data_IF_594198384373
#
_entry.id   IF_594198384373
#
_cell.length_a   1.000
_cell.length_b   1.000
_cell.length_c   1.000
_cell.angle_alpha   90.00
_cell.angle_beta   90.00
_cell.angle_gamma   90.00
#
_symmetry.space_group_name_H-M   'P 1'
#
loop_
_entity.id
_entity.type
_entity.pdbx_description
1 polymer ?
#
# COMPACT_ATOMS: atom_id res chain seq x y z
N UNK A 1 -21.25 -8.85 6.38
CA UNK A 1 -22.61 -8.68 5.60
C UNK A 1 -23.45 -10.40 6.10
N UNK A 2 -22.60 -11.26 6.99
CA UNK A 2 -22.94 -12.51 7.59
C UNK A 2 -24.16 -11.88 8.76
N UNK A 3 -23.96 -11.19 9.44
CA UNK A 3 -24.76 -10.54 10.55
C UNK A 3 -25.72 -9.57 10.54
N UNK A 4 -26.02 -9.70 8.82
CA UNK A 4 -27.16 -8.42 8.33
C UNK A 4 -28.76 -9.19 7.41
N UNK A 5 -28.77 -10.73 8.11
CA UNK A 5 -29.61 -11.40 7.39
C UNK A 5 -29.52 -12.06 5.69
N UNK A 6 -28.69 -11.96 5.81
CA UNK A 6 -28.23 -12.98 4.65
C UNK A 6 -27.82 -14.46 4.86
N UNK A 7 -28.37 -15.90 4.60
CA UNK A 7 -28.04 -16.86 4.93
C UNK A 7 -26.50 -17.43 4.26
N UNK A 8 -26.76 -17.25 2.97
CA UNK A 8 -25.37 -17.26 2.12
C UNK A 8 -24.69 -16.68 2.13
N UNK A 9 -23.15 -16.34 2.45
CA UNK A 9 -22.38 -15.73 2.32
C UNK A 9 -20.63 -16.43 1.79
N UNK A 10 -20.46 -15.68 0.37
CA UNK A 10 -19.32 -16.43 0.16
C UNK A 10 -18.25 -15.38 -0.12
N UNK A 11 -17.14 -15.76 0.15
CA UNK A 11 -16.16 -15.20 0.02
C UNK A 11 -15.13 -15.72 -1.46
N UNK A 12 -15.20 -14.56 -2.54
CA UNK A 12 -14.96 -15.40 -3.92
C UNK A 12 -13.04 -15.22 -4.03
N UNK A 13 -12.09 -16.19 -3.70
CA UNK A 13 -10.77 -16.40 -4.04
C UNK A 13 -10.98 -14.99 -5.43
N UNK A 14 -9.83 -13.96 -5.68
CA UNK A 14 -9.44 -13.25 -6.60
C UNK A 14 -10.88 -12.36 -7.09
N UNK A 15 -11.86 -11.83 -6.17
CA UNK A 15 -12.79 -10.81 -6.44
C UNK A 15 -13.26 -11.30 -7.74
N UNK A 16 -13.99 -9.80 -8.19
CA UNK A 16 -14.73 -9.66 -9.38
C UNK A 16 -13.87 -10.80 -10.38
N UNK A 17 -12.33 -10.06 -10.88
CA UNK A 17 -11.77 -10.38 -11.65
C UNK A 17 -11.40 -11.93 -11.78
N UNK A 18 -11.39 -12.73 -10.77
CA UNK A 18 -11.68 -14.26 -10.65
C UNK A 18 -13.02 -14.42 -11.15
N UNK A 19 -14.29 -13.94 -10.89
CA UNK A 19 -15.32 -14.17 -11.46
C UNK A 19 -15.18 -14.24 -13.11
N UNK A 20 -14.72 -12.99 -13.43
CA UNK A 20 -14.71 -12.79 -15.04
C UNK A 20 -14.08 -13.45 -15.45
N UNK A 21 -13.23 -14.26 -15.17
CA UNK A 21 -11.67 -15.28 -15.85
C UNK A 21 -10.50 -14.53 -15.69
N UNK A 22 -10.50 -13.42 -15.45
CA UNK A 22 -9.39 -12.45 -15.40
C UNK A 22 -8.42 -12.94 -14.34
N UNK A 23 -7.56 -13.53 -14.78
CA UNK A 23 -6.29 -13.35 -13.57
C UNK A 23 -5.51 -12.35 -13.08
N UNK A 24 -5.50 -12.28 -11.58
CA UNK A 24 -4.72 -10.87 -11.40
C UNK A 24 -3.25 -11.47 -11.63
N UNK A 25 -2.82 -10.75 -11.75
CA UNK A 25 -0.93 -10.74 -12.82
C UNK A 25 -0.54 -10.33 -10.87
N UNK A 26 -0.13 -11.19 -10.84
CA UNK A 26 0.76 -11.36 -9.21
C UNK A 26 0.03 -12.39 -8.24
N UNK A 27 0.55 -12.97 -7.13
CA UNK A 27 0.03 -13.58 -5.95
C UNK A 27 -0.55 -12.59 -5.15
N UNK A 28 -1.83 -13.05 -5.11
CA UNK A 28 -2.38 -12.01 -3.84
C UNK A 28 -1.93 -11.99 -2.43
N UNK A 29 -0.75 -12.55 -2.39
CA UNK A 29 -0.46 -12.80 -0.76
C UNK A 29 1.21 -12.32 -0.73
N UNK A 30 1.87 -11.71 -1.61
CA UNK A 30 3.28 -11.15 -1.63
C UNK A 30 3.70 -10.25 -0.92
N UNK A 31 2.74 -8.93 -0.73
CA UNK A 31 2.79 -7.90 0.15
C UNK A 31 2.77 -8.82 1.84
N UNK A 32 2.06 -9.71 2.53
CA UNK A 32 1.97 -9.72 3.39
C UNK A 32 3.18 -11.11 4.05
N UNK A 33 3.87 -11.44 2.81
CA UNK A 33 5.35 -12.71 3.11
C UNK A 33 6.06 -11.90 4.59
N UNK A 34 5.73 -10.82 4.45
CA UNK A 34 7.43 -10.04 5.44
C UNK A 34 6.47 -10.12 6.81
N UNK A 35 4.76 -10.30 6.71
CA UNK A 35 4.42 -10.44 7.86
C UNK A 35 4.06 -11.40 8.68
N UNK A 36 4.28 -11.87 9.42
CA UNK A 36 4.82 -13.15 10.28
C UNK A 36 3.30 -13.30 11.30
N UNK A 37 2.51 -11.80 11.64
CA UNK A 37 1.72 -11.51 12.57
C UNK A 37 2.12 -11.67 13.61
N UNK A 38 3.25 -11.68 14.87
CA UNK A 38 3.66 -11.83 15.93
C UNK A 38 4.60 -11.03 16.04
N UNK A 39 5.05 -9.61 14.59
CA UNK A 39 6.00 -8.25 15.22
C UNK A 39 5.87 -7.85 16.40
N UNK A 40 7.06 -7.60 16.77
CA UNK A 40 6.75 -6.30 17.39
C UNK A 40 6.15 -4.82 17.18
N UNK A 41 5.85 -3.82 17.54
CA UNK A 41 5.47 -2.54 17.01
C UNK A 41 6.50 -2.11 15.76
N UNK A 42 7.89 -1.63 16.57
CA UNK A 42 8.73 -1.22 15.80
C UNK A 42 9.31 -1.83 14.57
N UNK A 43 9.38 -3.45 14.46
CA UNK A 43 9.69 -3.96 13.33
C UNK A 43 8.33 -3.63 12.82
N UNK A 44 7.36 -3.23 12.56
CA UNK A 44 5.80 -3.39 11.61
C UNK A 44 6.18 -2.04 11.39
N UNK A 45 6.20 -0.77 12.03
CA UNK A 45 6.70 0.56 11.77
C UNK A 45 7.74 0.32 10.36
N UNK A 46 9.02 -0.21 10.82
CA UNK A 46 10.12 -0.15 9.56
C UNK A 46 9.68 -0.87 8.82
N UNK A 47 9.02 -2.10 8.45
CA UNK A 47 8.58 -2.60 7.27
C UNK A 47 7.39 -1.23 6.61
N UNK A 48 6.63 -0.74 7.53
CA UNK A 48 5.27 -0.29 6.82
C UNK A 48 5.70 0.71 6.09
N UNK A 49 7.10 2.13 6.97
CA UNK A 49 8.07 2.96 6.36
C UNK A 49 8.77 2.45 5.05
N UNK A 50 9.21 1.16 5.24
CA UNK A 50 9.78 0.56 3.26
C UNK A 50 9.12 0.57 2.66
N UNK A 51 7.54 0.37 2.86
CA UNK A 51 6.51 -0.03 2.03
C UNK A 51 5.95 1.46 1.27
N UNK A 52 5.58 2.51 1.75
CA UNK A 52 5.41 3.70 1.66
C UNK A 52 6.53 4.37 0.74
N UNK A 53 7.58 3.73 1.00
CA UNK A 53 8.80 4.94 0.42
C UNK A 53 8.79 4.13 -1.19
N UNK A 54 8.79 2.57 -0.80
CA UNK A 54 8.49 2.03 -2.25
C UNK A 54 7.73 2.16 -3.33
N UNK A 55 6.01 2.88 -2.55
CA UNK A 55 5.19 2.77 -3.29
C UNK A 55 5.48 4.77 -3.58
N UNK A 56 5.95 5.37 -2.98
CA UNK A 56 6.45 6.54 -3.24
C UNK A 56 7.04 6.57 -4.53
N UNK A 57 8.11 6.08 -4.19
CA UNK A 57 8.99 5.75 -5.59
C UNK A 57 8.50 4.89 -6.71
N UNK A 58 7.67 4.45 -6.56
CA UNK A 58 6.61 4.01 -7.38
C UNK A 58 5.68 4.57 -8.61
N UNK A 59 5.28 5.95 -7.48
CA UNK A 59 4.06 6.45 -7.99
C UNK A 59 4.78 7.88 -8.64
N UNK A 60 5.79 7.79 -8.20
CA UNK A 60 7.05 9.22 -9.07
C UNK A 60 7.59 8.34 -10.29
N UNK A 61 7.47 7.20 -10.81
CA UNK A 61 8.06 6.91 -11.95
C UNK A 61 6.97 6.45 -12.90
N UNK A 62 5.78 6.47 -12.56
CA UNK A 62 4.50 6.07 -13.16
C UNK A 62 4.35 7.65 -13.47
N UNK A 63 4.16 8.86 -12.57
CA UNK A 63 4.20 9.76 -13.26
C UNK A 63 4.65 10.81 -14.05
N UNK A 64 6.32 10.12 -14.33
CA UNK A 64 6.84 10.27 -15.19
C UNK A 64 7.02 10.10 -16.71
N UNK A 65 6.29 8.46 -16.47
CA UNK A 65 6.35 7.87 -17.51
C UNK A 65 5.30 7.78 -18.39
N UNK A 66 4.13 8.56 -17.69
CA UNK A 66 2.16 8.96 -18.54
C UNK A 66 2.44 9.61 -18.68
N UNK A 67 1.78 9.87 -20.42
CA UNK A 67 1.80 10.68 -21.44
C UNK A 67 0.02 11.47 -20.89
N UNK A 68 -0.84 10.90 -20.10
CA UNK A 68 -1.62 11.65 -19.75
C UNK A 68 -1.50 12.81 -18.99
N UNK A 69 -2.07 13.51 -18.67
CA UNK A 69 -1.27 14.82 -17.48
C UNK A 69 -2.84 14.29 -16.01
N UNK A 70 -3.64 14.10 -16.27
CA UNK A 70 -4.94 13.64 -15.20
C UNK A 70 -3.88 12.58 -14.38
N UNK A 71 -3.39 11.51 -15.32
CA UNK A 71 -3.13 10.03 -14.36
C UNK A 71 -2.09 11.02 -13.85
N UNK A 72 -0.69 11.44 -15.12
CA UNK A 72 0.05 12.17 -13.99
C UNK A 72 0.35 12.73 -12.54
N UNK A 73 -1.01 13.69 -13.11
CA UNK A 73 -1.07 15.03 -12.02
C UNK A 73 -1.36 13.67 -10.47
N UNK A 74 -2.53 12.57 -10.78
CA UNK A 74 -2.72 11.99 -9.36
C UNK A 74 -1.22 11.18 -8.90
N UNK A 75 -0.74 10.36 -9.74
CA UNK A 75 0.44 9.86 -9.15
C UNK A 75 1.44 11.22 -8.44
N UNK A 76 1.43 11.91 -8.83
CA UNK A 76 2.16 12.63 -7.97
C UNK A 76 2.02 13.44 -6.50
N UNK A 77 0.59 13.67 -6.91
CA UNK A 77 0.18 13.80 -5.78
C UNK A 77 0.16 12.31 -4.78
N UNK A 78 -0.22 11.52 -4.92
CA UNK A 78 -0.27 9.97 -4.50
C UNK A 78 1.15 10.01 -3.78
N UNK A 79 2.59 10.17 -4.58
CA UNK A 79 3.73 10.42 -4.16
C UNK A 79 3.98 11.19 -3.00
N UNK A 80 3.80 12.59 -3.10
CA UNK A 80 3.42 13.27 -2.24
C UNK A 80 3.12 12.88 -0.55
N UNK A 81 2.14 12.09 -0.68
CA UNK A 81 0.81 11.85 0.14
C UNK A 81 1.80 10.84 1.10
N UNK A 82 2.76 9.35 0.64
CA UNK A 82 3.42 8.71 0.66
C UNK A 82 4.57 8.96 1.30
N UNK A 83 4.79 10.50 1.14
CA UNK A 83 6.04 11.48 2.01
C UNK A 83 5.33 11.79 3.37
N UNK A 84 3.73 12.00 3.31
CA UNK A 84 3.37 12.40 4.52
C UNK A 84 3.20 11.61 5.49
N UNK A 85 2.90 10.00 4.85
CA UNK A 85 2.86 8.78 5.33
C UNK A 85 4.27 8.06 6.33
N UNK A 86 5.01 8.29 5.66
CA UNK A 86 6.44 7.90 6.12
C UNK A 86 6.92 8.84 7.09
N UNK A 87 6.91 10.26 7.13
CA UNK A 87 6.77 10.95 8.44
C UNK A 87 5.94 10.58 9.95
N UNK A 88 4.75 10.35 9.58
CA UNK A 88 3.58 9.88 10.77
C UNK A 88 4.39 8.51 11.04
N UNK A 89 4.73 7.42 10.01
CA UNK A 89 5.40 6.48 11.01
C UNK A 89 7.21 6.63 11.34
N UNK A 90 7.42 7.27 10.70
CA UNK A 90 8.52 7.93 12.23
C UNK A 90 8.47 8.41 13.11
N UNK A 91 7.60 9.97 13.14
CA UNK A 91 7.46 9.83 14.38
C UNK A 91 6.63 8.92 15.50
N UNK A 92 5.83 8.28 14.83
CA UNK A 92 5.16 6.94 15.72
C UNK A 92 6.48 6.55 16.46
N UNK A 93 7.36 5.82 15.71
CA UNK A 93 8.75 5.36 15.98
C UNK A 93 9.55 5.96 16.90
N UNK A 94 9.58 7.20 17.05
CA UNK A 94 10.20 7.37 17.82
C UNK A 94 9.43 7.84 18.71
N UNK A 95 8.11 7.78 18.99
CA UNK A 95 7.12 7.45 20.19
C UNK A 95 7.51 6.26 20.97
N UNK A 96 7.67 5.42 20.40
CA UNK A 96 7.94 4.00 21.01
C UNK A 96 9.36 3.57 21.27
N UNK A 97 10.02 3.56 20.81
CA UNK A 97 11.40 3.23 20.71
C UNK A 97 12.59 4.68 20.75
N UNK A 98 12.86 4.97 21.93
CA UNK A 98 14.04 6.44 22.15
C UNK A 98 15.38 5.91 21.40
N UNK A 99 15.62 4.78 21.32
CA UNK A 99 17.19 4.33 21.18
C UNK A 99 17.33 4.96 19.49
N UNK A 100 16.60 5.53 18.83
CA UNK A 100 16.93 6.27 17.99
C UNK A 100 16.42 7.37 17.72
N UNK A 101 17.34 8.47 17.47
CA UNK A 101 17.07 10.40 17.71
C UNK A 101 17.09 10.93 16.57
N UNK A 102 17.89 10.08 15.18
CA UNK A 102 17.69 10.62 14.07
C UNK A 102 17.38 9.49 12.68
N UNK A 103 16.71 10.40 11.41
CA UNK A 103 15.78 9.84 10.54
C UNK A 103 17.22 8.69 10.01
N UNK A 104 18.27 9.58 9.66
CA UNK A 104 19.63 8.55 8.81
C UNK A 104 19.57 6.83 9.72
N UNK A 105 19.76 7.15 10.86
CA UNK A 105 20.02 6.15 11.24
C UNK A 105 18.98 4.89 11.54
N UNK A 106 17.36 5.47 11.68
CA UNK A 106 16.21 4.73 11.28
C UNK A 106 16.53 4.39 9.77
N UNK A 107 16.54 4.77 8.84
CA UNK A 107 16.05 4.80 7.25
C UNK A 107 17.50 3.38 7.37
N UNK A 108 18.43 3.97 7.96
CA UNK A 108 19.48 2.04 7.69
C UNK A 108 18.68 1.14 8.21
N UNK A 109 17.79 1.20 8.49
CA UNK A 109 17.22 -0.26 9.21
C UNK A 109 16.07 -0.91 8.19
N UNK A 110 16.11 0.09 7.26
CA UNK A 110 15.08 -0.59 5.92
C UNK A 110 16.18 -1.26 5.06
N UNK A 111 14.83 -2.33 4.77
CA UNK A 111 15.67 -3.02 3.64
C UNK A 111 15.39 -2.25 2.36
N UNK A 112 16.46 -2.01 1.96
CA UNK A 112 16.18 -0.78 0.71
C UNK A 112 15.23 -1.28 -0.46
N UNK A 113 14.44 -0.61 -0.83
CA UNK A 113 14.14 -0.37 -2.15
C UNK A 113 13.12 -1.64 -1.99
N UNK A 114 12.46 -2.06 -0.77
CA UNK A 114 11.36 -3.24 -1.20
C UNK A 114 9.81 -2.48 -0.94
N UNK A 115 9.00 -2.76 -1.92
CA UNK A 115 7.94 -2.57 -2.25
C UNK A 115 6.76 -3.70 -1.61
N UNK A 116 5.92 -3.34 -1.02
CA UNK A 116 4.72 -4.69 -0.53
C UNK A 116 4.50 -5.60 -2.13
N UNK A 117 4.93 -6.61 -0.99
CA UNK A 117 5.44 -7.90 -2.16
C UNK A 117 6.56 -8.78 -2.03
N UNK A 118 7.90 -7.56 -1.26
CA UNK A 118 9.06 -7.97 -1.49
C UNK A 118 10.09 -7.94 -2.45
N UNK A 119 9.52 -6.94 -3.85
CA UNK A 119 10.08 -6.69 -4.78
C UNK A 119 10.82 -5.93 -4.67
N UNK A 120 11.88 -5.29 -5.03
CA UNK A 120 12.05 -3.87 -5.81
C UNK A 120 11.29 -3.25 -6.20
N UNK A 121 11.03 -1.82 -6.47
CA UNK A 121 10.50 -1.28 -7.05
C UNK A 121 10.47 -1.99 -8.76
N UNK A 122 11.64 -1.85 -8.90
CA UNK A 122 12.12 -2.20 -10.43
C UNK A 122 12.06 -3.37 -10.93
N UNK A 123 12.04 -4.43 -9.98
CA UNK A 123 11.60 -5.99 -10.19
C UNK A 123 10.27 -5.68 -10.53
N UNK A 124 9.33 -5.37 -9.13
CA UNK A 124 8.01 -5.01 -9.37
C UNK A 124 7.34 -4.61 -11.20
N UNK A 125 7.94 -3.59 -11.39
CA UNK A 125 7.51 -2.94 -12.58
C UNK A 125 8.31 -3.70 -13.79
N UNK A 126 9.30 -4.12 -14.25
CA UNK A 126 9.27 -5.31 -14.84
C UNK A 126 8.54 -6.55 -15.21
N UNK A 127 8.26 -7.46 -14.02
CA UNK A 127 6.87 -8.46 -14.07
C UNK A 127 5.72 -7.59 -14.17
N UNK A 128 5.40 -6.74 -13.80
CA UNK A 128 4.36 -6.02 -13.95
C UNK A 128 4.15 -5.16 -15.97
N UNK A 129 5.11 -5.06 -16.19
CA UNK A 129 5.36 -4.46 -17.72
C UNK A 129 4.17 -4.76 -18.71
N UNK A 130 3.42 -5.83 -18.79
CA UNK A 130 2.94 -5.87 -19.82
C UNK A 130 1.27 -5.54 -19.50
N UNK A 131 0.79 -5.75 -17.71
CA UNK A 131 -0.70 -4.95 -17.82
C UNK A 131 -0.25 -3.33 -17.53
N UNK A 132 0.54 -3.17 -17.52
CA UNK A 132 1.04 -1.33 -17.21
C UNK A 132 0.78 -1.19 -18.57
N UNK A 133 0.84 -1.90 -19.89
CA UNK A 133 0.98 -1.21 -20.89
C UNK A 133 -0.47 -0.27 -21.29
N UNK A 134 -1.06 0.09 -20.47
CA UNK A 134 -2.74 0.74 -20.13
C UNK A 134 -2.85 1.26 -19.46
N UNK A 135 -3.40 2.65 -19.33
CA UNK A 135 -3.67 3.73 -18.01
C UNK A 135 -4.90 3.03 -17.18
N UNK A 136 -5.82 1.91 -17.83
CA UNK A 136 -6.84 1.04 -16.85
C UNK A 136 -5.96 0.11 -15.91
N UNK A 137 -4.76 -0.87 -16.71
CA UNK A 137 -3.89 -1.67 -16.18
C UNK A 137 -3.01 -1.20 -14.66
N UNK A 138 -2.23 0.31 -15.04
CA UNK A 138 -1.61 0.71 -14.37
C UNK A 138 -2.39 1.50 -12.79
N UNK A 139 -3.50 1.71 -13.05
CA UNK A 139 -4.28 2.54 -12.19
C UNK A 139 -4.98 0.85 -11.26
N UNK A 140 -5.50 -0.17 -12.04
CA UNK A 140 -5.05 -1.38 -11.28
C UNK A 140 -4.35 -1.93 -10.41
N UNK A 141 -3.18 -1.90 -10.91
CA UNK A 141 -1.89 -2.58 -10.13
C UNK A 141 -2.04 -1.22 -8.65
N UNK A 142 -1.77 0.34 -8.87
CA UNK A 142 -2.22 1.17 -8.26
C UNK A 142 -2.91 0.98 -6.95
N UNK A 143 -4.30 0.29 -7.51
CA UNK A 143 -5.23 0.02 -6.35
C UNK A 143 -4.94 -1.42 -5.73
N UNK A 144 -4.49 -2.17 -6.35
CA UNK A 144 -3.70 -3.26 -5.84
C UNK A 144 -3.21 -3.01 -4.41
N UNK A 145 -1.79 -2.06 -5.01
CA UNK A 145 -1.05 -1.86 -3.58
C UNK A 145 -1.66 -0.99 -2.31
N UNK A 146 -2.34 -0.03 -2.83
CA UNK A 146 -3.02 0.83 -1.85
C UNK A 146 -4.21 -0.22 -1.25
N UNK A 147 -4.70 -1.43 -1.86
CA UNK A 147 -5.71 -2.20 -0.58
C UNK A 147 -4.86 -2.47 -0.38
N UNK A 148 -3.60 -3.33 -0.11
CA UNK A 148 -2.67 -4.18 0.59
C UNK A 148 -2.36 -3.40 1.54
N UNK A 149 -1.61 -1.70 1.28
CA UNK A 149 -1.48 -1.01 2.28
C UNK A 149 -2.60 -0.74 3.55
N UNK A 150 -3.53 -0.44 2.94
CA UNK A 150 -4.76 -0.68 3.89
C UNK A 150 -5.13 -1.41 4.54
N UNK A 151 -4.64 -2.77 3.94
CA UNK A 151 -5.21 -4.39 4.89
C UNK A 151 -4.22 -4.33 5.87
N UNK A 152 -2.81 -4.09 5.68
CA UNK A 152 -2.29 -4.28 7.01
C UNK A 152 -2.22 -2.87 7.76
N UNK A 153 -2.16 -1.85 7.30
CA UNK A 153 -2.60 -0.71 8.83
C UNK A 153 -3.72 -1.11 9.41
N UNK A 154 -4.75 -1.71 8.95
CA UNK A 154 -5.90 -1.98 9.39
C UNK A 154 -5.70 -3.30 10.54
N UNK A 155 -5.11 -3.92 9.94
CA UNK A 155 -4.66 -5.16 10.87
C UNK A 155 -3.65 -4.98 11.86
N UNK A 156 -2.83 -4.48 11.91
CA UNK A 156 -2.34 -3.72 12.57
C UNK A 156 -2.56 -2.76 13.71
N UNK A 157 -3.59 -1.51 13.62
CA UNK A 157 -3.97 -0.85 14.27
C UNK A 157 -5.23 -2.04 14.78
N UNK A 158 -5.44 -2.97 15.31
CA UNK A 158 -6.26 -3.72 15.48
C UNK A 158 -5.23 -4.77 16.86
N UNK A 159 -4.05 -5.11 16.57
CA UNK A 159 -2.77 -5.55 17.40
C UNK A 159 -2.56 -5.18 18.44
N UNK A 160 -2.13 -3.50 18.26
CA UNK A 160 -1.63 -2.52 18.37
C UNK A 160 -2.12 -2.02 20.15
N UNK A 161 -1.50 -2.41 21.16
CA UNK A 161 -2.22 -2.02 22.55
C UNK A 161 -2.52 -0.50 22.56
N UNK A 162 -1.37 0.10 22.36
CA UNK A 162 -1.24 1.67 22.61
C UNK A 162 -2.13 2.24 21.63
N UNK A 163 -2.76 3.01 22.55
CA UNK A 163 -4.25 3.62 21.48
C UNK A 163 -3.81 4.61 20.98
N UNK A 164 -2.84 5.50 21.12
CA UNK A 164 -2.12 6.48 20.22
C UNK A 164 -1.86 6.16 18.73
N UNK A 165 -0.72 4.63 18.99
CA UNK A 165 -0.40 4.17 18.06
C UNK A 165 -1.17 3.29 17.19
N UNK A 166 -2.18 2.59 17.79
CA UNK A 166 -3.42 2.17 16.64
C UNK A 166 -4.13 3.58 16.03
N UNK A 167 -4.60 4.74 16.64
CA UNK A 167 -5.32 5.87 15.86
C UNK A 167 -4.58 5.90 14.33
N UNK A 168 -3.03 6.54 15.01
CA UNK A 168 -2.00 6.76 13.59
C UNK A 168 -2.20 5.96 12.78
N UNK A 169 -2.11 4.40 13.08
CA UNK A 169 -2.34 3.09 12.25
C UNK A 169 -3.82 3.35 11.26
N UNK A 170 -4.64 3.39 11.99
CA UNK A 170 -5.96 3.68 11.59
C UNK A 170 -6.30 4.87 10.70
N UNK A 171 -5.40 6.09 10.78
CA UNK A 171 -5.58 6.94 10.01
C UNK A 171 -5.02 7.00 8.97
N UNK A 172 -4.22 6.82 8.89
CA UNK A 172 -3.21 5.78 7.36
C UNK A 172 -3.94 5.23 7.07
N UNK A 173 -4.95 4.09 7.44
CA UNK A 173 -5.45 3.23 6.78
C UNK A 173 -6.62 3.60 5.92
N UNK A 174 -7.34 4.56 6.76
CA UNK A 174 -8.52 5.82 6.02
C UNK A 174 -7.88 6.78 5.23
N UNK A 175 -6.77 6.84 5.34
CA UNK A 175 -6.30 7.60 3.95
C UNK A 175 -5.66 6.83 2.71
N UNK A 176 -5.64 5.89 2.76
CA UNK A 176 -5.63 4.78 1.75
C UNK A 176 -6.61 4.63 1.37
N UNK A 177 -7.74 4.28 2.06
CA UNK A 177 -8.99 4.16 1.22
C UNK A 177 -9.15 5.41 0.42
N UNK A 178 -8.95 6.34 0.73
CA UNK A 178 -8.84 7.77 0.13
C UNK A 178 -8.55 7.76 -1.46
N UNK A 179 -7.34 7.20 -1.23
CA UNK A 179 -6.25 6.68 -2.52
C UNK A 179 -7.24 6.33 -3.18
N UNK A 180 -7.90 4.99 -2.80
CA UNK A 180 -8.34 3.94 -3.61
C UNK A 180 -10.03 3.96 -4.26
N UNK A 181 -10.31 5.73 -3.86
CA UNK A 181 -11.53 5.77 -4.58
C UNK A 181 -11.01 7.06 -5.14
N UNK A 182 -9.77 7.97 -5.28
CA UNK A 182 -9.33 8.90 -6.50
C UNK A 182 -9.04 7.90 -7.52
N UNK A 183 -7.80 6.70 -7.16
CA UNK A 183 -8.10 5.80 -8.31
C UNK A 183 -9.69 4.85 -9.03
N UNK A 184 -10.25 4.91 -8.10
CA UNK A 184 -10.96 3.72 -8.58
C UNK A 184 -12.11 5.13 -9.90
N UNK A 185 -12.17 6.36 -9.55
CA UNK A 185 -13.26 7.59 -10.04
C UNK A 185 -12.41 7.45 -11.74
N UNK A 186 -10.97 7.19 -11.35
CA UNK A 186 -10.03 7.96 -12.60
C UNK A 186 -10.09 6.86 -13.71
N UNK A 187 -10.17 5.32 -12.50
CA UNK A 187 -10.41 4.32 -13.42
C UNK A 187 -11.77 4.04 -14.47
N UNK A 188 -12.64 4.49 -13.51
CA UNK A 188 -14.25 4.97 -14.29
C UNK A 188 -14.11 5.92 -15.65
N UNK A 189 -13.29 6.66 -15.39
CA UNK A 189 -13.49 7.74 -16.31
C UNK A 189 -12.17 7.23 -17.89
N UNK A 190 -11.24 6.81 -17.62
CA UNK A 190 -10.30 6.38 -18.61
C UNK A 190 -9.83 4.38 -18.96
N UNK A 191 -11.09 3.76 -18.39
CA UNK A 191 -11.45 2.42 -18.64
C UNK A 191 -12.13 2.24 -19.50
#
# INVERSE_FOLDING_TARGET
>A
MAGKGFEDVYNLKGGIHAWQGLTTAGPAEMGMSFVKGNEPPQEVIILAYGMEKGLGEFYTILSDQTGDKEVAGLFSNLAGIEGIHKQKLFNLYLSIDSSISDKETFESKIVEGVMEGGFTTQAFLEQNRSVMQTVPGVLDIAMMLETQAMDLYMRYSQKIEDENSKKILYDIAEEEKAHLRSLGHLLEIKG
#
